data_IF_540427116229
#
_entry.id   IF_540427116229
#
_cell.length_a   1.000
_cell.length_b   1.000
_cell.length_c   1.000
_cell.angle_alpha   90.00
_cell.angle_beta   90.00
_cell.angle_gamma   90.00
#
_symmetry.space_group_name_H-M   'P 1'
#
loop_
_entity.id
_entity.type
_entity.pdbx_description
1 polymer ?
#
# COMPACT_ATOMS: atom_id res chain seq x y z
N UNK A 1 38.40 4.96 -1.87
CA UNK A 1 38.44 4.93 -3.03
C UNK A 1 38.38 6.29 -3.88
N UNK A 2 37.54 7.91 -3.03
CA UNK A 2 37.27 8.79 -3.69
C UNK A 2 39.01 9.92 -3.23
N UNK A 3 39.77 9.29 -2.59
CA UNK A 3 41.13 9.91 -3.11
C UNK A 3 41.57 9.79 -3.83
N UNK A 4 41.87 8.73 -4.94
CA UNK A 4 42.28 8.23 -5.65
C UNK A 4 42.18 8.70 -7.35
N UNK A 5 40.82 9.33 -7.40
CA UNK A 5 40.23 9.54 -8.75
C UNK A 5 40.95 11.34 -8.51
N UNK A 6 41.19 11.49 -9.95
CA UNK A 6 41.84 12.91 -9.96
C UNK A 6 40.46 14.01 -10.37
N UNK A 7 39.53 13.32 -10.87
CA UNK A 7 38.39 14.45 -11.36
C UNK A 7 37.09 14.10 -10.41
N UNK A 8 36.10 14.82 -9.80
CA UNK A 8 35.48 15.25 -8.60
C UNK A 8 34.07 14.92 -9.52
N UNK A 9 33.79 14.71 -11.19
CA UNK A 9 32.82 14.55 -11.65
C UNK A 9 31.73 14.14 -11.02
N UNK A 10 30.62 13.91 -10.97
CA UNK A 10 29.43 12.80 -10.52
C UNK A 10 29.77 12.06 -11.96
N UNK A 11 29.43 10.52 -11.18
CA UNK A 11 29.23 10.06 -12.30
C UNK A 11 28.22 10.22 -13.23
N UNK A 12 27.72 9.46 -14.40
CA UNK A 12 26.65 9.77 -15.21
C UNK A 12 25.23 8.42 -14.75
N UNK A 13 26.11 7.66 -14.00
CA UNK A 13 25.18 6.29 -13.00
C UNK A 13 24.69 6.77 -11.65
N UNK A 14 23.45 6.88 -11.83
CA UNK A 14 22.47 7.19 -10.78
C UNK A 14 23.04 6.07 -9.06
N UNK A 15 23.30 5.22 -9.55
CA UNK A 15 23.47 3.85 -8.34
C UNK A 15 24.85 4.17 -7.94
N UNK A 16 26.35 4.56 -8.83
CA UNK A 16 26.76 5.28 -8.60
C UNK A 16 26.89 6.29 -7.78
N UNK A 17 26.22 7.34 -8.27
CA UNK A 17 26.59 9.10 -7.56
C UNK A 17 25.59 8.67 -6.72
N UNK A 18 24.92 8.03 -5.79
CA UNK A 18 24.20 7.60 -4.52
C UNK A 18 25.22 7.44 -3.33
N UNK A 19 25.56 5.83 -3.88
CA UNK A 19 25.85 4.89 -3.15
C UNK A 19 27.92 5.26 -2.76
N UNK A 20 28.32 5.31 -3.86
CA UNK A 20 29.76 5.92 -3.84
C UNK A 20 30.04 6.95 -3.82
N UNK A 21 29.56 8.30 -4.48
CA UNK A 21 29.91 9.36 -4.90
C UNK A 21 29.53 10.33 -4.15
N UNK A 22 28.79 9.67 -2.91
CA UNK A 22 27.90 10.84 -2.38
C UNK A 22 28.99 11.56 -1.24
N UNK A 23 28.78 13.02 -0.90
CA UNK A 23 29.88 13.97 -0.57
C UNK A 23 30.22 13.73 1.05
N UNK A 24 30.59 12.93 1.48
CA UNK A 24 30.85 11.73 2.66
C UNK A 24 31.97 12.69 3.55
N UNK A 25 31.58 13.34 4.71
CA UNK A 25 32.46 13.68 5.78
C UNK A 25 33.03 12.88 6.05
N UNK A 26 34.07 12.93 7.31
CA UNK A 26 34.88 12.12 7.92
C UNK A 26 34.12 10.71 8.83
N UNK A 27 33.10 11.44 9.44
CA UNK A 27 32.43 10.21 9.69
C UNK A 27 31.36 9.38 8.97
N UNK A 28 31.94 8.84 7.39
CA UNK A 28 31.80 8.37 6.19
C UNK A 28 30.07 9.07 6.25
N UNK A 29 29.71 9.89 6.38
CA UNK A 29 28.13 10.45 5.72
C UNK A 29 27.92 11.91 5.20
N UNK A 30 27.01 12.00 4.59
CA UNK A 30 27.05 13.24 4.00
C UNK A 30 26.58 14.18 5.42
N UNK A 31 27.15 15.71 5.34
CA UNK A 31 26.96 16.52 6.66
C UNK A 31 25.14 17.06 5.80
N UNK A 32 24.56 17.09 7.15
CA UNK A 32 22.67 17.84 7.09
C UNK A 32 22.70 18.62 6.03
N UNK A 33 23.28 19.60 6.42
CA UNK A 33 23.39 21.07 5.15
C UNK A 33 23.80 20.69 3.82
N UNK A 34 24.30 19.80 3.43
CA UNK A 34 24.68 19.58 2.10
C UNK A 34 23.76 18.32 1.91
N UNK A 35 22.84 17.94 2.41
CA UNK A 35 22.02 16.25 2.18
C UNK A 35 21.20 16.58 0.83
N UNK A 36 20.29 17.53 1.29
CA UNK A 36 19.40 17.95 0.17
C UNK A 36 19.27 18.46 -0.87
N UNK A 37 20.66 19.28 -1.17
CA UNK A 37 21.64 19.59 -2.44
C UNK A 37 21.93 18.51 -3.34
N UNK A 38 22.87 17.60 -2.54
CA UNK A 38 23.26 16.68 -3.14
C UNK A 38 21.87 15.93 -3.60
N UNK A 39 21.05 15.31 -3.03
CA UNK A 39 20.24 14.21 -3.43
C UNK A 39 19.07 15.07 -4.25
N UNK A 40 19.19 16.34 -4.26
CA UNK A 40 18.35 17.19 -5.45
C UNK A 40 19.33 17.18 -6.85
N UNK A 41 19.96 17.15 -6.47
CA UNK A 41 21.41 17.08 -7.79
C UNK A 41 21.17 15.90 -8.88
N UNK A 42 21.42 14.60 -7.70
CA UNK A 42 21.30 13.46 -8.27
C UNK A 42 20.00 12.82 -8.49
N UNK A 43 18.25 13.19 -8.12
CA UNK A 43 17.34 12.90 -8.19
C UNK A 43 16.59 13.50 -9.65
N UNK A 44 17.61 14.39 -10.20
CA UNK A 44 17.28 14.82 -11.73
C UNK A 44 18.30 14.22 -13.09
N UNK A 45 19.31 13.76 -12.31
CA UNK A 45 19.70 12.62 -13.20
C UNK A 45 19.24 11.89 -14.23
N UNK A 46 19.31 11.96 -15.20
CA UNK A 46 18.47 11.05 -16.46
C UNK A 46 18.89 9.55 -16.52
N UNK A 47 17.75 8.75 -16.77
CA UNK A 47 18.58 7.28 -16.58
C UNK A 47 19.07 7.13 -17.72
N UNK A 48 20.28 5.81 -18.24
CA UNK A 48 21.19 5.49 -18.88
C UNK A 48 20.04 4.95 -20.53
N UNK A 49 20.61 5.59 -21.16
CA UNK A 49 19.60 5.61 -22.90
C UNK A 49 20.02 4.01 -22.68
N UNK A 50 20.76 3.23 -22.81
CA UNK A 50 20.88 1.53 -23.04
C UNK A 50 20.08 1.11 -22.54
N UNK A 51 19.33 1.44 -21.21
CA UNK A 51 18.54 0.66 -20.07
C UNK A 51 17.20 0.22 -21.37
N UNK A 52 16.56 0.95 -21.91
CA UNK A 52 15.70 0.53 -22.85
C UNK A 52 15.23 -0.93 -23.57
N UNK A 53 16.65 -0.54 -24.32
CA UNK A 53 17.14 -1.90 -24.95
C UNK A 53 17.06 -2.82 -24.39
N UNK A 54 17.84 -2.99 -23.01
CA UNK A 54 17.90 -3.96 -22.00
C UNK A 54 16.37 -4.11 -21.52
N UNK A 55 15.88 -3.29 -21.15
CA UNK A 55 14.52 -3.70 -20.26
C UNK A 55 13.55 -4.62 -21.68
N UNK A 56 13.71 -4.04 -22.97
CA UNK A 56 13.12 -4.91 -24.13
C UNK A 56 12.92 -6.20 -24.19
N UNK A 57 14.74 -6.06 -24.26
CA UNK A 57 14.97 -8.08 -24.44
C UNK A 57 14.52 -8.56 -22.71
N UNK A 58 14.84 -7.99 -21.68
CA UNK A 58 14.14 -8.54 -20.48
C UNK A 58 12.46 -9.10 -20.67
N UNK A 59 12.10 -7.93 -20.79
CA UNK A 59 10.68 -8.23 -21.34
C UNK A 59 10.27 -9.26 -22.38
N UNK A 60 10.87 -9.08 -23.33
CA UNK A 60 10.74 -10.30 -24.70
C UNK A 60 10.86 -11.83 -24.10
N UNK A 61 11.99 -11.97 -22.75
CA UNK A 61 12.07 -13.26 -22.28
C UNK A 61 11.29 -14.25 -21.76
N UNK A 62 10.04 -13.34 -21.23
CA UNK A 62 8.89 -13.99 -20.63
C UNK A 62 8.10 -14.12 -21.63
N UNK A 63 8.29 -15.87 -22.26
CA UNK A 63 7.19 -16.12 -23.61
C UNK A 63 6.75 -17.72 -23.56
N UNK A 64 7.68 -17.91 -22.52
CA UNK A 64 6.57 -19.87 -22.05
C UNK A 64 4.93 -19.34 -21.51
N UNK A 65 4.34 -20.16 -21.94
CA UNK A 65 2.97 -20.66 -21.95
C UNK A 65 2.65 -20.25 -20.04
N UNK A 66 3.45 -20.13 -19.58
CA UNK A 66 2.89 -20.11 -17.93
C UNK A 66 3.36 -18.74 -17.33
N UNK A 67 4.19 -18.37 -18.54
CA UNK A 67 5.00 -16.27 -17.99
C UNK A 67 4.24 -15.37 -18.07
N UNK A 68 3.61 -14.44 -16.61
CA UNK A 68 2.76 -13.32 -17.22
C UNK A 68 3.36 -12.40 -16.94
N UNK A 69 3.51 -10.94 -17.40
CA UNK A 69 4.13 -10.12 -17.43
C UNK A 69 2.92 -9.24 -17.52
N UNK A 70 3.08 -7.89 -16.10
CA UNK A 70 1.45 -7.01 -16.22
C UNK A 70 2.58 -5.68 -15.42
N UNK A 71 1.74 -4.78 -16.43
CA UNK A 71 2.02 -3.44 -15.74
C UNK A 71 1.21 -2.67 -14.68
N UNK A 72 2.02 -2.29 -13.62
CA UNK A 72 1.16 -1.28 -12.90
C UNK A 72 2.16 0.08 -12.59
N UNK A 73 0.89 1.20 -12.71
CA UNK A 73 1.47 2.68 -12.23
C UNK A 73 1.21 2.43 -10.60
N UNK A 74 2.53 3.22 -10.03
CA UNK A 74 2.31 3.45 -8.81
C UNK A 74 1.38 4.90 -8.49
N UNK A 75 0.71 5.01 -7.39
CA UNK A 75 -0.11 6.28 -7.15
C UNK A 75 0.64 7.30 -6.19
N UNK A 76 1.08 6.60 -5.33
CA UNK A 76 2.15 6.79 -3.82
C UNK A 76 3.62 6.80 -4.64
N UNK A 77 4.38 7.63 -3.58
CA UNK A 77 5.52 7.52 -3.17
C UNK A 77 5.91 5.93 -2.85
N UNK A 78 7.37 5.51 -3.91
CA UNK A 78 8.09 3.97 -3.55
C UNK A 78 9.24 4.40 -2.51
N UNK A 79 9.44 3.69 -1.74
CA UNK A 79 10.80 3.32 -0.92
C UNK A 79 10.94 2.07 -0.62
N UNK A 80 12.04 1.69 -1.30
CA UNK A 80 12.42 0.04 -1.47
C UNK A 80 14.03 -0.10 -1.10
N UNK A 81 14.29 -0.49 0.35
CA UNK A 81 15.54 -1.06 0.58
C UNK A 81 15.47 0.38 1.80
N UNK A 82 14.66 0.85 2.79
CA UNK A 82 14.68 1.87 3.23
C UNK A 82 16.02 1.70 4.59
N UNK A 83 15.71 0.66 5.10
CA UNK A 83 17.15 -0.38 6.18
C UNK A 83 18.00 -0.50 5.74
N UNK A 84 18.46 -0.49 4.18
CA UNK A 84 19.82 -0.13 3.91
C UNK A 84 20.53 0.60 4.28
N UNK A 85 21.93 0.20 4.96
CA UNK A 85 23.38 0.81 5.08
C UNK A 85 23.34 2.00 4.02
N UNK A 86 23.23 3.41 4.41
CA UNK A 86 23.66 4.09 3.10
C UNK A 86 24.21 5.49 3.91
N UNK A 87 25.27 6.43 2.92
CA UNK A 87 26.09 7.03 3.48
C UNK A 87 25.20 8.51 3.63
N UNK A 88 23.42 8.60 3.40
CA UNK A 88 23.13 9.65 3.02
C UNK A 88 21.96 9.28 4.69
N UNK A 89 21.91 8.38 5.39
CA UNK A 89 20.76 7.56 6.44
C UNK A 89 19.86 6.91 5.96
N UNK A 90 19.36 7.12 4.50
CA UNK A 90 18.44 6.40 4.39
C UNK A 90 18.80 6.04 3.39
N UNK A 91 18.58 4.58 3.28
CA UNK A 91 18.67 3.56 2.02
C UNK A 91 18.00 3.39 0.56
N UNK A 92 17.74 3.09 -0.15
CA UNK A 92 16.92 3.10 -1.22
C UNK A 92 18.06 2.15 -2.32
N UNK A 93 17.07 0.85 -3.05
CA UNK A 93 17.03 -0.04 -3.97
C UNK A 93 17.34 0.22 -4.94
N UNK A 94 18.07 0.31 -6.07
CA UNK A 94 18.14 0.74 -7.66
C UNK A 94 18.62 -0.78 -8.05
N UNK A 95 18.09 -0.72 -9.04
CA UNK A 95 19.08 -2.07 -10.36
C UNK A 95 20.23 -1.30 -10.45
N UNK A 96 21.35 -2.51 -9.76
CA UNK A 96 22.36 -2.11 -9.72
C UNK A 96 23.35 -1.94 -11.22
N UNK A 97 23.01 -2.20 -12.64
CA UNK A 97 23.52 -2.13 -13.58
C UNK A 97 23.48 -0.64 -14.12
N UNK A 98 21.99 -0.32 -14.25
CA UNK A 98 21.25 0.67 -14.95
C UNK A 98 20.89 2.06 -13.74
N UNK A 99 21.31 1.30 -12.45
CA UNK A 99 20.85 2.65 -11.52
C UNK A 99 19.32 3.03 -11.47
N UNK A 100 18.44 2.28 -12.39
CA UNK A 100 17.00 2.48 -12.09
C UNK A 100 16.21 2.21 -11.24
N UNK A 101 15.36 2.22 -10.65
CA UNK A 101 13.90 1.96 -9.80
C UNK A 101 14.07 0.49 -10.04
N UNK A 102 14.24 -0.12 -8.66
CA UNK A 102 13.58 -1.83 -8.72
C UNK A 102 12.98 -2.54 -7.95
N UNK A 103 11.85 -3.59 -7.88
CA UNK A 103 11.01 -3.76 -6.84
C UNK A 103 11.14 -5.26 -6.60
N UNK A 104 12.75 -5.40 -5.82
CA UNK A 104 12.92 -6.67 -5.88
C UNK A 104 11.99 -8.12 -5.60
N UNK A 105 11.99 -9.55 -6.16
CA UNK A 105 11.23 -10.39 -6.41
C UNK A 105 10.99 -11.24 -5.11
N UNK A 106 11.91 -10.64 -4.14
CA UNK A 106 11.67 -11.05 -3.11
C UNK A 106 10.89 -10.30 -2.29
N UNK A 107 10.89 -8.99 -2.51
CA UNK A 107 10.03 -8.05 -1.74
C UNK A 107 8.21 -8.39 -2.23
N UNK A 108 8.26 -8.65 -3.47
CA UNK A 108 7.30 -9.40 -4.23
C UNK A 108 6.71 -10.13 -3.60
N UNK A 109 7.36 -11.24 -3.07
CA UNK A 109 6.66 -12.83 -2.86
C UNK A 109 6.88 -12.55 -1.66
N UNK A 110 7.19 -11.76 -0.83
CA UNK A 110 6.90 -11.89 1.08
C UNK A 110 6.08 -10.82 1.18
N UNK A 111 5.53 -9.63 0.35
CA UNK A 111 4.64 -9.31 0.90
C UNK A 111 2.90 -9.89 0.38
N UNK A 112 3.07 -10.70 -1.03
CA UNK A 112 2.09 -11.61 -1.30
C UNK A 112 2.06 -12.41 -0.38
N UNK A 113 2.81 -13.36 0.19
CA UNK A 113 2.78 -14.62 1.66
C UNK A 113 2.42 -13.51 2.72
N UNK A 114 2.60 -12.19 2.85
CA UNK A 114 2.07 -11.84 4.11
C UNK A 114 0.50 -11.38 4.17
N UNK A 115 0.25 -11.04 3.07
CA UNK A 115 -1.19 -10.41 1.72
C UNK A 115 -2.15 -11.63 2.79
N UNK A 116 -1.92 -12.91 1.50
CA UNK A 116 -2.94 -14.24 1.72
C UNK A 116 -2.75 -14.82 3.12
N UNK A 117 -1.90 -14.76 3.85
CA UNK A 117 -1.63 -15.15 5.04
C UNK A 117 -2.91 -14.06 5.98
N UNK A 118 -2.64 -12.99 6.10
CA UNK A 118 -3.41 -12.10 6.57
C UNK A 118 -5.34 -12.21 6.38
N UNK A 119 -5.45 -12.21 4.83
CA UNK A 119 -6.46 -11.99 4.13
C UNK A 119 -7.26 -12.99 4.19
N UNK A 120 -6.70 -14.17 4.05
CA UNK A 120 -7.40 -15.43 3.31
C UNK A 120 -6.80 -16.57 4.14
N UNK A 121 -6.59 -16.31 5.73
CA UNK A 121 -6.69 -17.27 6.59
C UNK A 121 -7.46 -17.51 7.50
N UNK A 122 -7.70 -18.33 8.10
CA UNK A 122 -9.33 -19.16 9.12
C UNK A 122 -9.53 -17.81 10.09
N UNK A 123 -10.92 -17.21 9.98
CA UNK A 123 -11.62 -16.32 10.79
C UNK A 123 -11.18 -16.86 11.95
N UNK A 124 -11.73 -17.84 12.85
CA UNK A 124 -11.70 -18.72 14.02
C UNK A 124 -10.05 -19.12 14.03
N UNK A 125 -9.03 -18.56 15.08
CA UNK A 125 -7.72 -19.31 15.20
C UNK A 125 -7.95 -20.30 15.87
N UNK A 126 -8.88 -21.06 16.59
CA UNK A 126 -9.06 -22.14 17.43
C UNK A 126 -9.74 -23.35 17.08
N UNK A 127 -9.86 -23.11 15.61
CA UNK A 127 -10.69 -24.00 14.61
C UNK A 127 -9.44 -24.99 13.74
N UNK A 128 -9.36 -25.96 13.86
CA UNK A 128 -8.39 -27.24 13.39
C UNK A 128 -8.72 -27.04 11.82
N UNK A 129 -7.68 -26.82 10.59
CA UNK A 129 -8.13 -26.94 9.16
C UNK A 129 -9.15 -28.05 8.91
N UNK A 130 -8.93 -28.97 9.37
CA UNK A 130 -9.63 -30.65 9.08
C UNK A 130 -10.90 -30.57 9.28
N UNK A 131 -11.44 -29.50 10.38
CA UNK A 131 -12.98 -29.39 11.08
C UNK A 131 -13.57 -28.12 10.46
N UNK A 132 -12.75 -27.07 9.52
CA UNK A 132 -13.69 -26.29 8.77
C UNK A 132 -14.04 -26.83 7.47
N UNK A 133 -15.04 -26.22 6.97
CA UNK A 133 -16.23 -26.41 5.97
C UNK A 133 -16.51 -25.46 5.30
N UNK A 134 -16.56 -25.55 4.02
CA UNK A 134 -17.15 -24.28 3.41
C UNK A 134 -15.77 -23.23 2.81
N UNK A 135 -16.11 -22.10 2.68
CA UNK A 135 -15.31 -20.89 3.07
C UNK A 135 -14.23 -20.92 3.83
N UNK A 136 -14.37 -21.21 5.17
CA UNK A 136 -13.40 -21.67 6.18
C UNK A 136 -12.39 -22.62 6.26
N UNK A 137 -12.85 -23.53 4.95
CA UNK A 137 -11.66 -24.68 4.51
C UNK A 137 -11.00 -23.85 3.30
N UNK A 138 -11.63 -23.55 2.80
CA UNK A 138 -10.96 -23.04 1.72
C UNK A 138 -9.84 -21.80 2.27
N UNK A 139 -10.27 -21.18 3.08
CA UNK A 139 -9.41 -20.35 3.68
C UNK A 139 -8.55 -21.07 4.43
N UNK A 140 -8.55 -22.08 5.15
CA UNK A 140 -7.48 -22.75 5.72
C UNK A 140 -6.44 -23.77 4.59
N UNK A 141 -6.98 -23.18 3.34
CA UNK A 141 -5.50 -23.29 2.35
C UNK A 141 -4.64 -22.77 1.84
N UNK A 142 -5.10 -21.75 2.46
CA UNK A 142 -3.86 -20.33 2.85
C UNK A 142 -3.19 -20.66 3.81
N UNK A 143 -3.77 -20.96 4.56
CA UNK A 143 -3.23 -20.24 6.22
C UNK A 143 -3.63 -21.87 7.34
N UNK A 144 -3.16 -22.50 7.87
CA UNK A 144 -3.53 -23.68 8.39
C UNK A 144 -3.26 -22.91 10.30
N UNK A 145 -4.06 -23.75 10.92
CA UNK A 145 -4.30 -23.11 11.96
C UNK A 145 -4.29 -24.20 12.80
N UNK A 146 -2.93 -24.19 14.00
CA UNK A 146 -3.23 -25.28 15.49
C UNK A 146 -3.83 -24.53 16.28
N UNK A 147 -4.43 -25.10 17.46
CA UNK A 147 -4.56 -24.80 19.06
C UNK A 147 -3.39 -25.40 19.61
N UNK A 148 -2.53 -24.85 20.55
CA UNK A 148 -2.19 -26.22 21.18
C UNK A 148 -2.19 -25.11 22.71
N UNK A 149 -2.95 -25.25 23.81
CA UNK A 149 -3.60 -25.28 24.61
C UNK A 149 -3.82 -23.55 25.02
N UNK A 150 -2.33 -22.87 25.28
CA UNK A 150 -2.87 -20.90 25.40
C UNK A 150 -1.89 -20.44 24.34
N UNK A 151 -1.66 -21.28 23.26
CA UNK A 151 -0.79 -20.87 22.17
C UNK A 151 -1.43 -21.13 20.95
N UNK A 152 -1.72 -20.37 19.77
CA UNK A 152 -1.91 -20.33 18.56
C UNK A 152 -0.82 -20.94 17.87
N UNK A 153 -0.53 -22.31 16.70
CA UNK A 153 0.53 -22.39 16.34
C UNK A 153 -0.20 -21.76 15.04
N UNK A 154 0.10 -21.11 13.59
CA UNK A 154 -0.25 -20.92 12.35
C UNK A 154 0.94 -21.96 11.23
N UNK A 155 0.49 -22.20 10.16
CA UNK A 155 1.58 -22.80 9.69
C UNK A 155 0.99 -22.94 7.91
N UNK A 156 1.45 -22.65 6.78
CA UNK A 156 1.11 -22.81 5.56
C UNK A 156 -0.08 -23.65 5.20
N UNK A 157 -0.97 -23.29 4.81
CA UNK A 157 -1.42 -24.23 4.06
C UNK A 157 -0.99 -24.83 2.83
N UNK A 158 -2.16 -25.59 1.66
CA UNK A 158 -1.58 -26.31 0.73
C UNK A 158 -1.50 -25.31 -0.37
N UNK A 159 -2.73 -24.28 -0.78
CA UNK A 159 -2.13 -22.89 -1.72
C UNK A 159 -1.03 -22.47 -1.51
N UNK A 160 -0.92 -22.24 -0.26
CA UNK A 160 0.57 -20.69 0.07
C UNK A 160 1.57 -21.92 0.15
N UNK A 161 1.72 -23.06 0.09
CA UNK A 161 2.90 -23.99 -0.09
C UNK A 161 3.20 -24.30 -1.46
N UNK A 162 2.24 -24.17 -1.99
CA UNK A 162 2.32 -24.34 -3.55
C UNK A 162 2.82 -22.87 -4.60
N UNK A 163 2.28 -21.55 -3.84
CA UNK A 163 2.47 -20.35 -4.72
C UNK A 163 4.16 -19.93 -3.98
N UNK A 164 4.58 -20.28 -2.60
CA UNK A 164 5.64 -19.82 -2.13
C UNK A 164 6.75 -20.76 -1.58
N UNK A 165 6.40 -22.25 -1.66
CA UNK A 165 7.25 -23.11 -0.89
C UNK A 165 7.26 -22.98 0.45
N UNK A 166 7.77 -24.14 1.15
CA UNK A 166 8.02 -23.60 2.39
C UNK A 166 9.24 -25.37 3.33
N UNK A 167 10.14 -24.37 4.07
CA UNK A 167 10.84 -25.21 4.51
C UNK A 167 10.11 -26.88 5.19
N UNK A 168 11.14 -27.73 5.29
CA UNK A 168 10.67 -29.04 6.21
C UNK A 168 10.69 -28.67 7.56
N UNK A 169 9.47 -29.12 8.13
CA UNK A 169 8.83 -28.88 9.16
C UNK A 169 9.38 -29.76 9.97
N UNK A 170 9.76 -29.80 11.35
CA UNK A 170 10.24 -30.67 12.36
C UNK A 170 9.82 -32.13 12.41
N UNK A 171 10.49 -33.18 13.23
CA UNK A 171 9.14 -34.46 13.33
C UNK A 171 8.39 -34.38 14.27
N UNK A 172 8.22 -33.46 15.18
CA UNK A 172 7.75 -32.92 16.24
C UNK A 172 6.29 -32.08 15.85
N UNK A 173 6.59 -31.23 14.89
CA UNK A 173 5.63 -30.86 14.59
C UNK A 173 4.41 -31.12 14.44
N UNK A 174 3.52 -30.21 14.70
CA UNK A 174 2.20 -30.56 14.78
C UNK A 174 1.24 -30.75 13.90
N UNK A 175 1.23 -30.24 12.57
CA UNK A 175 0.88 -30.29 11.17
C UNK A 175 1.49 -31.71 11.11
N UNK A 176 2.62 -32.38 10.95
CA UNK A 176 2.96 -33.52 10.48
C UNK A 176 2.09 -34.91 11.50
N UNK A 177 2.66 -34.40 12.60
CA UNK A 177 1.30 -35.30 13.41
C UNK A 177 -0.07 -35.03 13.18
N UNK A 178 -0.69 -34.78 12.54
CA UNK A 178 -2.19 -34.46 12.29
C UNK A 178 -2.34 -35.18 11.03
N UNK A 179 -1.09 -35.67 10.15
CA UNK A 179 -1.11 -36.16 8.74
C UNK A 179 -1.13 -34.52 7.29
N UNK A 180 -0.67 -34.01 7.70
CA UNK A 180 -0.64 -32.22 7.05
C UNK A 180 0.54 -32.91 5.98
N UNK A 181 0.81 -32.57 4.63
CA UNK A 181 1.79 -32.38 4.33
C UNK A 181 2.60 -31.32 4.73
N UNK A 182 4.21 -31.57 5.80
CA UNK A 182 4.76 -30.67 6.48
C UNK A 182 6.48 -30.63 5.97
N UNK A 183 6.48 -31.78 4.85
CA UNK A 183 8.01 -31.90 3.95
C UNK A 183 8.63 -30.64 3.49
N UNK A 184 9.79 -29.70 2.99
CA UNK A 184 9.92 -29.30 2.11
C UNK A 184 9.33 -28.87 0.98
N UNK A 185 9.04 -27.91 0.26
CA UNK A 185 8.34 -28.00 -1.29
C UNK A 185 8.88 -26.53 -1.76
N UNK A 186 9.27 -26.51 -2.84
CA UNK A 186 9.63 -25.58 -3.57
C UNK A 186 8.37 -24.88 -4.02
N UNK A 187 7.91 -23.72 -4.03
CA UNK A 187 7.16 -22.90 -4.52
C UNK A 187 6.98 -23.13 -5.95
N UNK A 188 5.41 -22.93 -6.67
CA UNK A 188 5.66 -22.98 -8.43
C UNK A 188 5.89 -22.23 -8.98
N UNK A 189 5.46 -20.75 -8.22
CA UNK A 189 5.26 -19.63 -8.73
C UNK A 189 7.35 -18.85 -8.80
N UNK A 190 7.94 -18.00 -9.62
CA UNK A 190 9.17 -17.73 -9.64
C UNK A 190 8.24 -16.03 -9.51
N UNK A 191 9.12 -14.99 -8.83
CA UNK A 191 8.67 -13.91 -8.71
C UNK A 191 9.74 -12.73 -9.13
N UNK A 192 9.99 -12.50 -10.01
CA UNK A 192 10.89 -11.60 -10.76
C UNK A 192 10.80 -10.24 -10.57
N UNK A 193 12.31 -9.88 -10.30
CA UNK A 193 12.35 -7.95 -10.06
C UNK A 193 11.53 -7.97 -11.01
N UNK A 194 10.64 -6.61 -10.31
CA UNK A 194 9.79 -5.28 -11.30
C UNK A 194 10.43 -4.47 -11.82
N UNK A 195 10.25 -4.95 -12.93
CA UNK A 195 11.75 -3.47 -13.33
C UNK A 195 10.94 -2.35 -13.91
N UNK A 196 11.59 -1.07 -13.73
CA UNK A 196 11.17 0.08 -14.03
C UNK A 196 10.96 0.40 -15.95
N UNK A 197 9.18 0.89 -15.76
CA UNK A 197 9.48 0.93 -17.89
C UNK A 197 9.72 2.14 -18.21
N UNK A 198 10.67 2.08 -19.08
CA UNK A 198 11.55 3.50 -19.42
C UNK A 198 10.29 4.06 -19.95
N UNK A 199 10.12 5.55 -19.97
CA UNK A 199 9.57 6.55 -20.72
C UNK A 199 10.34 6.98 -21.65
N UNK A 200 9.80 8.27 -22.57
CA UNK A 200 11.09 9.06 -23.61
C UNK A 200 12.16 9.45 -22.63
N UNK A 201 13.19 9.42 -23.46
CA UNK A 201 14.70 9.41 -23.09
C UNK A 201 15.13 10.28 -22.06
N UNK A 202 14.92 11.83 -22.57
CA UNK A 202 15.11 13.35 -21.96
C UNK A 202 14.50 13.62 -20.72
N UNK A 203 13.12 13.31 -20.54
CA UNK A 203 13.01 13.65 -19.17
C UNK A 203 11.89 12.24 -18.20
N UNK A 204 12.94 11.14 -18.21
CA UNK A 204 12.83 10.21 -17.66
C UNK A 204 13.56 9.98 -16.50
N UNK A 205 13.00 10.65 -15.08
CA UNK A 205 13.61 11.31 -14.00
C UNK A 205 12.66 10.41 -12.36
N UNK A 206 13.30 9.07 -12.74
CA UNK A 206 12.06 8.61 -11.80
C UNK A 206 12.08 8.92 -10.47
N UNK A 207 13.16 9.56 -9.83
CA UNK A 207 13.54 9.73 -8.25
C UNK A 207 13.21 11.39 -7.78
N UNK A 208 12.78 11.57 -6.76
CA UNK A 208 12.41 12.58 -6.02
C UNK A 208 12.62 12.52 -4.62
N UNK A 209 12.70 14.03 -4.50
CA UNK A 209 13.62 13.94 -2.87
C UNK A 209 12.11 14.00 -1.91
N UNK A 210 11.77 13.15 -0.83
CA UNK A 210 10.90 13.50 0.73
C UNK A 210 11.80 13.75 1.78
N UNK A 211 10.89 14.29 2.62
CA UNK A 211 11.46 14.67 3.84
C UNK A 211 10.77 13.81 5.10
N UNK A 212 12.03 13.51 5.64
CA UNK A 212 10.75 12.55 6.90
C UNK A 212 11.17 13.59 8.43
N UNK A 213 10.35 13.91 9.22
CA UNK A 213 10.51 14.79 10.45
C UNK A 213 10.80 14.13 11.20
N UNK A 214 11.87 13.79 12.03
CA UNK A 214 11.75 13.09 13.17
C UNK A 214 11.66 14.10 14.18
N UNK A 215 11.04 13.22 15.52
CA UNK A 215 10.45 14.17 16.21
C UNK A 215 10.62 12.96 18.05
N UNK A 216 11.22 14.49 19.03
CA UNK A 216 11.98 13.39 20.43
C UNK A 216 13.22 12.68 20.19
N UNK A 217 14.34 13.40 19.02
CA UNK A 217 15.64 13.26 19.04
C UNK A 217 16.34 12.68 19.78
N UNK A 218 16.23 13.43 21.14
CA UNK A 218 16.87 13.55 22.12
C UNK A 218 16.28 11.87 23.00
N UNK A 219 15.07 11.92 23.49
CA UNK A 219 14.35 10.95 23.89
C UNK A 219 14.87 9.37 23.21
N UNK A 220 15.63 9.15 21.76
CA UNK A 220 15.81 8.24 21.46
C UNK A 220 17.07 8.48 21.17
N UNK A 221 18.04 9.06 21.49
CA UNK A 221 19.55 9.06 21.70
C UNK A 221 19.69 8.89 22.91
N UNK A 222 19.16 8.54 23.96
CA UNK A 222 19.80 8.73 25.46
C UNK A 222 18.89 7.12 26.47
N UNK A 223 17.86 6.34 25.55
CA UNK A 223 17.42 5.39 25.68
C UNK A 223 15.66 5.84 26.51
N UNK A 224 15.62 6.90 26.45
CA UNK A 224 14.40 7.31 26.87
C UNK A 224 14.27 8.29 28.62
N UNK A 225 15.95 8.74 28.80
CA UNK A 225 15.97 9.62 29.72
C UNK A 225 15.77 10.85 29.58
N UNK A 226 15.65 11.27 28.72
CA UNK A 226 14.62 12.29 28.12
C UNK A 226 13.37 12.28 27.45
N UNK A 227 12.10 12.52 28.47
CA UNK A 227 10.87 12.68 28.23
C UNK A 227 10.35 13.07 26.97
N UNK A 228 9.73 12.98 26.20
CA UNK A 228 8.90 13.07 25.27
C UNK A 228 8.61 14.48 25.75
N UNK A 229 8.28 15.51 25.13
CA UNK A 229 7.88 16.86 25.20
C UNK A 229 7.67 17.09 23.98
N UNK A 230 6.60 18.72 23.71
CA UNK A 230 6.13 19.57 22.84
C UNK A 230 6.87 20.35 22.40
N UNK A 231 8.20 20.87 22.82
CA UNK A 231 8.66 21.93 22.71
C UNK A 231 10.00 21.00 21.97
N UNK A 232 10.41 19.37 21.22
CA UNK A 232 11.04 19.20 20.91
C UNK A 232 11.13 19.98 19.57
N UNK A 233 12.03 20.69 19.33
CA UNK A 233 12.51 20.91 17.84
C UNK A 233 12.46 19.84 16.69
N UNK A 234 11.17 19.31 15.82
CA UNK A 234 11.92 18.76 14.41
C UNK A 234 13.20 18.54 13.91
N UNK A 235 13.87 17.24 13.70
CA UNK A 235 14.47 17.16 12.53
C UNK A 235 14.26 16.85 11.13
N UNK A 236 14.56 17.65 10.66
CA UNK A 236 14.06 17.11 8.94
C UNK A 236 15.28 16.46 8.52
N UNK A 237 15.01 14.54 8.12
CA UNK A 237 15.96 14.34 7.39
C UNK A 237 15.27 14.11 5.88
N UNK A 238 16.40 14.08 4.74
CA UNK A 238 16.08 14.38 3.30
C UNK A 238 16.30 13.16 2.87
N UNK A 239 15.56 12.22 1.90
CA UNK A 239 16.03 11.06 1.55
C UNK A 239 15.52 11.25 0.35
N UNK A 240 15.41 9.63 -0.87
CA UNK A 240 14.96 9.74 -2.08
C UNK A 240 13.97 9.06 -2.34
N UNK A 241 12.88 9.18 -2.78
CA UNK A 241 11.74 8.27 -3.38
C UNK A 241 11.73 7.90 -4.56
N UNK A 242 10.96 6.64 -5.32
CA UNK A 242 10.68 7.06 -6.47
C UNK A 242 9.17 7.77 -6.41
N UNK A 243 9.15 8.91 -7.96
CA UNK A 243 7.99 9.47 -8.10
C UNK A 243 6.33 8.62 -8.49
N UNK A 244 5.55 9.25 -8.01
CA UNK A 244 3.69 8.76 -8.34
C UNK A 244 3.97 9.19 -9.52
N UNK A 245 3.21 8.02 -10.62
CA UNK A 245 3.00 7.96 -11.79
C UNK A 245 4.47 7.23 -12.54
N UNK A 246 5.21 6.90 -11.93
CA UNK A 246 5.88 5.61 -12.21
C UNK A 246 5.70 4.21 -12.72
N UNK A 247 5.69 3.74 -13.44
CA UNK A 247 5.49 2.54 -14.00
C UNK A 247 6.38 1.27 -13.87
N UNK A 248 6.06 0.36 -13.22
CA UNK A 248 6.72 -1.33 -13.10
C UNK A 248 6.15 -2.25 -13.84
N UNK A 249 6.88 -2.99 -14.56
CA UNK A 249 6.50 -4.25 -15.28
C UNK A 249 6.94 -5.41 -14.49
N UNK A 250 5.81 -5.87 -13.94
CA UNK A 250 6.02 -7.39 -13.30
C UNK A 250 5.99 -8.65 -14.00
N UNK A 251 6.94 -9.47 -13.68
CA UNK A 251 7.36 -10.68 -14.21
C UNK A 251 7.20 -11.85 -13.30
N UNK A 252 5.68 -12.88 -13.64
CA UNK A 252 5.97 -14.05 -13.03
C UNK A 252 6.03 -15.25 -13.81
N UNK A 253 6.69 -16.36 -13.55
CA UNK A 253 7.11 -17.78 -14.39
C UNK A 253 6.12 -18.82 -13.32
N UNK A 254 5.80 -19.68 -14.20
CA UNK A 254 5.22 -21.35 -13.43
C UNK A 254 4.23 -21.50 -14.34
N UNK A 255 3.41 -22.96 -13.76
CA UNK A 255 2.18 -23.11 -14.59
C UNK A 255 1.02 -22.07 -14.45
N UNK A 256 0.80 -22.25 -15.88
CA UNK A 256 -0.28 -20.57 -15.84
C UNK A 256 -1.37 -20.28 -14.97
N UNK A 257 -2.12 -21.57 -14.49
CA UNK A 257 -3.15 -21.26 -12.95
C UNK A 257 -2.44 -20.44 -11.99
N UNK A 258 -1.66 -20.87 -11.82
CA UNK A 258 -0.90 -20.75 -10.76
C UNK A 258 -0.20 -19.11 -10.51
N UNK A 259 0.57 -19.00 -11.62
CA UNK A 259 0.73 -17.39 -12.03
C UNK A 259 -0.89 -16.75 -12.55
N UNK A 260 -1.52 -17.09 -12.74
CA UNK A 260 -3.08 -16.13 -12.79
C UNK A 260 -3.54 -15.85 -11.12
N UNK A 261 -3.28 -17.27 -10.91
CA UNK A 261 -4.02 -16.73 -9.21
C UNK A 261 -3.04 -15.68 -8.44
N UNK A 262 -1.62 -15.84 -8.97
CA UNK A 262 -0.10 -15.09 -8.11
C UNK A 262 -0.61 -13.71 -8.66
N UNK A 263 -1.02 -13.61 -10.08
CA UNK A 263 -1.75 -12.01 -10.47
C UNK A 263 -2.43 -11.29 -9.94
N UNK A 264 -3.15 -12.30 -9.87
CA UNK A 264 -4.80 -11.36 -9.16
C UNK A 264 -4.40 -11.06 -7.93
N UNK A 265 -3.72 -11.68 -7.11
CA UNK A 265 -3.82 -11.63 -5.37
C UNK A 265 -2.65 -10.71 -5.55
N UNK A 266 -1.65 -10.50 -6.54
CA UNK A 266 -0.68 -9.46 -5.94
C UNK A 266 -1.06 -8.40 -6.33
N UNK A 267 -1.85 -8.00 -7.57
CA UNK A 267 -2.42 -6.86 -8.27
C UNK A 267 -3.14 -6.05 -7.07
N UNK A 268 -4.32 -7.23 -5.91
CA UNK A 268 -4.86 -6.66 -4.74
C UNK A 268 -3.80 -6.68 -3.51
N UNK A 269 -2.75 -6.77 -3.37
CA UNK A 269 -1.96 -6.98 -2.06
C UNK A 269 -1.26 -5.02 -2.36
N UNK A 270 -0.94 -5.19 -3.70
CA UNK A 270 -0.15 -3.89 -4.21
C UNK A 270 -1.07 -2.51 -3.88
N UNK A 271 -1.98 -2.91 -4.29
CA UNK A 271 -3.11 -1.90 -4.44
C UNK A 271 -3.91 -1.34 -2.87
N UNK A 272 -3.73 -2.56 -1.77
CA UNK A 272 -4.19 -2.00 -0.46
C UNK A 272 -3.59 -2.25 0.53
N UNK A 273 -2.39 -2.32 0.48
CA UNK A 273 -1.14 -2.60 1.63
C UNK A 273 -0.02 -2.50 0.99
N UNK A 274 0.40 -2.05 -0.72
CA UNK A 274 1.52 -1.42 -0.87
C UNK A 274 2.90 -2.21 -0.82
N UNK A 275 4.30 -1.62 -1.18
CA UNK A 275 5.41 -2.18 -1.18
C UNK A 275 6.19 -1.75 -0.77
N UNK A 276 7.65 -2.06 0.01
CA UNK A 276 7.89 -1.51 0.54
C UNK A 276 8.23 -0.27 1.90
N UNK A 277 8.70 0.14 2.24
CA UNK A 277 8.73 1.00 3.39
C UNK A 277 7.99 2.03 3.91
N UNK A 278 7.25 2.54 4.77
CA UNK A 278 6.31 3.43 4.82
C UNK A 278 4.96 3.06 4.00
N UNK A 279 4.81 1.87 4.11
CA UNK A 279 3.08 1.73 3.78
C UNK A 279 1.73 1.90 4.80
N UNK A 280 2.36 2.17 5.73
CA UNK A 280 1.23 2.95 6.91
C UNK A 280 1.09 4.38 6.20
N UNK A 281 2.31 4.97 5.80
CA UNK A 281 2.12 6.18 5.69
C UNK A 281 1.43 6.71 3.78
N UNK A 282 1.31 5.62 2.86
CA UNK A 282 0.59 5.24 1.87
C UNK A 282 1.38 5.38 0.52
N UNK A 283 2.67 5.08 1.38
CA UNK A 283 4.00 4.68 0.53
C UNK A 283 3.74 3.10 -0.84
N UNK A 284 4.00 2.83 -1.56
CA UNK A 284 4.51 1.96 -2.22
C UNK A 284 2.91 1.39 -2.84
N UNK A 285 1.99 1.94 -2.90
CA UNK A 285 0.91 1.89 -3.99
C UNK A 285 0.42 1.75 -4.80
N UNK A 286 0.13 0.74 -5.93
CA UNK A 286 0.64 0.35 -7.00
C UNK A 286 -0.50 -0.04 -7.67
N UNK A 287 -1.51 0.48 -8.81
CA UNK A 287 -2.52 0.13 -9.83
C UNK A 287 -2.87 -0.15 -11.13
N UNK A 288 -3.23 -0.83 -11.75
CA UNK A 288 -3.73 -1.13 -13.18
C UNK A 288 -3.88 0.31 -14.22
N UNK A 289 -2.69 0.53 -15.07
CA UNK A 289 -2.53 2.37 -15.93
C UNK A 289 -3.82 2.43 -16.06
N UNK A 290 -4.74 1.46 -16.75
CA UNK A 290 -6.03 1.59 -17.95
C UNK A 290 -7.62 1.65 -16.82
N UNK A 291 -6.75 1.46 -15.23
CA UNK A 291 -7.98 1.61 -14.39
C UNK A 291 -8.22 2.99 -13.80
N UNK A 292 -8.49 3.86 -14.84
CA UNK A 292 -8.66 5.21 -14.43
C UNK A 292 -10.14 5.41 -13.39
N UNK A 293 -10.07 4.45 -12.18
CA UNK A 293 -10.94 4.53 -11.57
C UNK A 293 -10.62 3.08 -11.24
N UNK A 294 -9.29 3.13 -9.77
CA UNK A 294 -9.74 1.73 -8.72
C UNK A 294 -10.84 2.18 -8.03
N UNK A 295 -11.60 0.74 -7.50
CA UNK A 295 -12.66 0.89 -6.75
C UNK A 295 -12.06 2.32 -5.16
N UNK A 296 -10.59 1.82 -4.84
CA UNK A 296 -10.13 2.88 -4.40
C UNK A 296 -10.00 4.36 -4.17
N UNK A 297 -9.84 4.35 -5.24
CA UNK A 297 -9.80 6.03 -6.00
C UNK A 297 -10.82 6.24 -6.05
N UNK A 298 -12.34 5.40 -6.29
CA UNK A 298 -13.52 6.05 -6.39
C UNK A 298 -14.11 6.24 -5.09
N UNK A 299 -13.72 5.42 -3.80
CA UNK A 299 -14.35 5.29 -2.36
C UNK A 299 -13.24 6.53 -1.92
N UNK A 300 -12.48 7.45 -2.96
CA UNK A 300 -11.75 8.79 -2.50
C UNK A 300 -11.90 10.22 -3.41
N UNK A 301 -12.83 9.53 -3.96
CA UNK A 301 -12.95 10.09 -5.33
C UNK A 301 -14.36 10.59 -5.81
N UNK A 302 -15.39 9.40 -5.04
CA UNK A 302 -16.62 9.23 -5.59
C UNK A 302 -17.41 11.00 -5.24
N UNK A 303 -17.62 11.77 -6.05
CA UNK A 303 -18.53 12.71 -6.15
C UNK A 303 -19.42 12.61 -5.11
N UNK A 304 -19.80 12.97 -3.94
CA UNK A 304 -20.77 13.03 -3.20
C UNK A 304 -21.76 12.61 -4.21
N UNK A 305 -22.63 11.42 -3.97
CA UNK A 305 -23.70 11.45 -4.71
C UNK A 305 -24.47 12.02 -4.93
N UNK A 306 -25.12 12.88 -6.01
CA UNK A 306 -25.45 13.84 -5.85
C UNK A 306 -27.15 13.70 -5.63
N UNK A 307 -27.84 15.08 -5.08
CA UNK A 307 -28.93 14.48 -4.43
C UNK A 307 -30.77 14.28 -4.97
N UNK A 308 -30.63 13.28 -5.04
CA UNK A 308 -32.26 12.92 -5.99
C UNK A 308 -33.40 13.72 -5.46
N UNK A 309 -33.14 13.96 -4.36
CA UNK A 309 -34.45 14.39 -3.47
C UNK A 309 -34.33 15.88 -3.61
N UNK A 310 -35.26 16.78 -3.55
CA UNK A 310 -35.58 18.43 -3.10
C UNK A 310 -36.32 18.58 -2.40
N UNK A 311 -36.13 20.03 -2.00
CA UNK A 311 -36.32 20.45 -1.16
C UNK A 311 -38.08 20.13 -1.35
N UNK A 312 -38.90 19.82 0.14
CA UNK A 312 -40.40 19.70 -0.12
C UNK A 312 -40.70 18.30 -0.23
N UNK A 313 -39.66 17.18 -0.92
CA UNK A 313 -39.80 16.14 -1.30
C UNK A 313 -40.25 15.48 -0.08
N UNK A 314 -41.00 13.89 -0.06
CA UNK A 314 -41.01 12.95 1.17
C UNK A 314 -40.24 11.96 0.94
N UNK A 315 -39.57 11.49 1.82
CA UNK A 315 -38.69 10.38 2.11
C UNK A 315 -38.73 9.27 3.12
N UNK A 316 -38.26 8.37 2.83
CA UNK A 316 -38.09 7.00 3.72
C UNK A 316 -36.82 7.32 3.70
N UNK A 317 -36.65 7.80 5.43
CA UNK A 317 -34.76 7.46 5.53
C UNK A 317 -34.53 6.38 7.00
N UNK A 318 -33.33 5.86 6.65
CA UNK A 318 -33.31 4.54 7.40
C UNK A 318 -32.20 5.74 8.78
N UNK A 319 -32.53 5.15 10.05
CA UNK A 319 -31.29 5.35 11.24
C UNK A 319 -29.99 4.69 10.92
N UNK A 320 -29.21 5.39 10.88
CA UNK A 320 -27.68 4.79 10.72
C UNK A 320 -26.84 5.05 11.81
N UNK A 321 -26.00 4.44 12.04
CA UNK A 321 -24.59 5.38 13.02
C UNK A 321 -23.98 6.08 12.72
N UNK A 322 -23.44 7.12 13.43
CA UNK A 322 -22.68 8.00 12.64
C UNK A 322 -21.27 8.15 12.24
N UNK A 323 -21.06 7.93 11.28
CA UNK A 323 -19.72 7.17 10.44
C UNK A 323 -18.36 8.44 11.53
N UNK A 324 -19.05 9.63 11.96
CA UNK A 324 -18.00 10.39 11.98
C UNK A 324 -17.64 10.49 14.00
N UNK A 325 -18.31 9.21 14.60
CA UNK A 325 -18.23 8.71 15.75
C UNK A 325 -18.61 9.85 17.05
N UNK A 326 -19.42 10.84 16.49
CA UNK A 326 -19.56 11.45 17.53
C UNK A 326 -20.77 11.57 18.14
N UNK A 327 -21.33 10.69 18.07
CA UNK A 327 -23.09 10.24 18.69
C UNK A 327 -24.00 10.75 18.34
N UNK A 328 -23.82 11.42 17.63
CA UNK A 328 -25.09 12.47 16.77
C UNK A 328 -25.81 11.12 15.69
N UNK A 329 -27.29 11.31 16.01
CA UNK A 329 -28.62 10.57 15.46
C UNK A 329 -28.38 11.37 13.92
N UNK A 330 -27.74 10.02 13.21
CA UNK A 330 -27.79 9.99 11.60
C UNK A 330 -29.55 9.47 11.22
N UNK A 331 -29.36 10.02 9.67
CA UNK A 331 -30.68 8.97 9.15
C UNK A 331 -29.98 9.27 7.48
N UNK A 332 -30.02 7.84 7.00
CA UNK A 332 -29.75 7.92 5.76
C UNK A 332 -30.84 7.76 4.41
N UNK A 333 -30.55 8.54 3.47
CA UNK A 333 -32.21 8.17 2.35
C UNK A 333 -31.25 7.30 1.09
N UNK A 334 -32.27 6.56 0.46
CA UNK A 334 -32.46 5.27 -0.28
C UNK A 334 -31.16 5.89 -1.52
N UNK A 335 -31.00 7.11 -1.65
CA UNK A 335 -29.72 7.31 -2.90
C UNK A 335 -28.70 7.48 -1.76
N UNK A 336 -28.55 7.12 -0.74
CA UNK A 336 -26.75 6.78 0.04
C UNK A 336 -26.60 7.89 0.77
N UNK A 337 -27.27 9.42 0.47
CA UNK A 337 -27.04 10.55 1.03
C UNK A 337 -27.60 10.57 3.02
N UNK A 338 -26.74 11.00 3.71
CA UNK A 338 -27.07 10.75 4.93
C UNK A 338 -27.60 12.42 5.25
N UNK A 339 -28.12 12.46 6.32
CA UNK A 339 -29.36 13.84 6.88
C UNK A 339 -29.63 13.69 8.34
N UNK A 340 -29.71 14.92 8.48
CA UNK A 340 -30.30 15.18 10.03
C UNK A 340 -31.53 15.91 10.54
N UNK A 341 -31.55 15.76 11.55
CA UNK A 341 -33.36 16.68 11.96
C UNK A 341 -32.67 18.13 12.60
N UNK A 342 -33.10 19.76 11.86
CA UNK A 342 -32.70 20.52 12.58
C UNK A 342 -34.14 21.31 12.89
N UNK A 343 -33.55 22.09 13.62
CA UNK A 343 -35.10 22.80 14.75
C UNK A 343 -35.69 21.98 15.44
N UNK A 344 -35.85 20.34 15.02
CA UNK A 344 -36.36 19.73 15.81
C UNK A 344 -35.92 18.60 16.09
N UNK A 345 -36.22 17.58 17.55
CA UNK A 345 -35.54 16.64 18.03
C UNK A 345 -35.28 15.21 16.73
N UNK A 346 -34.78 14.89 16.64
CA UNK A 346 -34.62 13.59 15.52
C UNK A 346 -35.65 12.60 16.24
N UNK A 347 -36.25 11.68 15.86
CA UNK A 347 -37.14 10.59 16.30
C UNK A 347 -36.47 9.63 17.16
N UNK A 348 -36.23 9.14 18.07
CA UNK A 348 -35.97 7.86 18.89
C UNK A 348 -36.37 6.61 18.30
N UNK A 349 -35.77 6.08 17.20
CA UNK A 349 -36.11 4.34 16.87
C UNK A 349 -34.76 3.81 16.99
N UNK A 350 -35.03 2.73 16.82
CA UNK A 350 -33.50 1.73 16.47
C UNK A 350 -32.69 1.87 15.18
N UNK A 351 -31.43 1.42 15.02
CA UNK A 351 -30.67 1.81 14.18
C UNK A 351 -31.03 0.65 13.45
N UNK A 352 -31.04 0.72 12.08
CA UNK A 352 -31.92 0.36 11.23
C UNK A 352 -32.88 0.49 10.71
N UNK A 353 -34.04 0.92 12.00
CA UNK A 353 -35.36 0.87 11.35
C UNK A 353 -35.49 2.68 10.45
N UNK A 354 -36.87 2.46 9.82
CA UNK A 354 -36.84 3.31 8.78
C UNK A 354 -38.47 4.32 9.41
N UNK A 355 -38.14 5.50 8.36
CA UNK A 355 -39.29 6.85 9.44
C UNK A 355 -39.74 7.16 7.77
N UNK A 356 -40.51 8.12 7.59
CA UNK A 356 -41.14 8.73 6.36
C UNK A 356 -41.01 10.00 7.21
N UNK A 357 -40.18 10.78 6.36
CA UNK A 357 -39.99 12.62 6.55
C UNK A 357 -39.69 13.61 5.44
N UNK A 358 -40.29 14.48 5.25
CA UNK A 358 -39.99 15.57 4.65
C UNK A 358 -38.25 16.19 4.41
N UNK A 359 -37.80 16.34 3.20
CA UNK A 359 -36.51 17.22 2.64
C UNK A 359 -36.67 18.81 2.90
N UNK A 360 -36.08 18.98 4.37
CA UNK A 360 -36.18 21.27 4.31
C UNK A 360 -35.35 21.17 3.84
N UNK A 361 -34.24 20.80 3.68
CA UNK A 361 -32.77 21.63 2.84
C UNK A 361 -32.14 20.39 2.00
N UNK A 362 -31.20 20.95 1.22
CA UNK A 362 -30.28 20.44 0.86
C UNK A 362 -28.77 20.97 0.26
N UNK A 363 -27.91 20.59 1.34
CA UNK A 363 -26.88 21.56 1.43
C UNK A 363 -25.38 20.65 1.04
N UNK A 364 -24.54 20.79 -0.33
CA UNK A 364 -23.35 20.14 -0.50
C UNK A 364 -23.40 18.35 -0.19
N UNK A 365 -24.46 17.77 -0.74
CA UNK A 365 -24.49 16.52 -0.78
C UNK A 365 -25.52 15.66 0.90
N UNK A 366 -25.27 17.33 1.71
CA UNK A 366 -26.54 16.31 2.90
C UNK A 366 -28.09 16.96 3.00
N UNK A 367 -28.56 15.73 3.20
CA UNK A 367 -30.25 16.60 3.60
C UNK A 367 -30.23 16.85 5.04
N UNK A 368 -31.16 18.16 5.20
CA UNK A 368 -31.69 18.33 6.89
C UNK A 368 -33.42 17.73 6.35
N UNK A 369 -33.78 16.91 7.24
CA UNK A 369 -35.03 16.53 7.05
C UNK A 369 -36.24 17.24 8.62
N UNK A 370 -37.60 16.97 8.40
CA UNK A 370 -38.21 17.43 9.27
C UNK A 370 -39.67 16.69 9.14
N UNK A 371 -39.96 16.51 10.09
CA UNK A 371 -41.56 15.46 10.80
C UNK A 371 -42.72 16.08 9.73
N UNK A 372 -43.15 17.36 9.47
CA UNK A 372 -44.00 18.13 8.99
C UNK A 372 -43.42 19.18 7.31
N UNK A 373 -44.89 19.04 6.54
CA UNK A 373 -44.04 19.46 5.08
C UNK A 373 -43.88 20.81 5.86
N UNK A 374 -42.55 21.88 5.23
CA UNK A 374 -41.92 22.79 5.32
C UNK A 374 -42.97 23.92 4.28
N UNK A 375 -42.69 24.86 5.33
CA UNK A 375 -43.74 25.97 4.91
C UNK A 375 -43.29 26.81 3.76
N UNK A 376 -42.27 27.22 3.52
CA UNK A 376 -41.14 28.25 3.18
C UNK A 376 -40.03 27.53 2.57
N UNK A 377 -39.54 27.72 1.68
CA UNK A 377 -38.25 27.53 1.17
C UNK A 377 -36.94 28.22 1.38
N UNK A 378 -35.94 27.59 1.57
CA UNK A 378 -34.73 28.43 2.55
C UNK A 378 -34.49 29.63 1.31
N UNK A 379 -34.22 30.45 1.72
CA UNK A 379 -33.64 31.83 1.12
C UNK A 379 -31.95 31.20 0.61
N UNK A 380 -31.62 30.87 -0.57
CA UNK A 380 -30.39 30.54 -0.75
C UNK A 380 -29.57 32.45 -0.55
N UNK A 381 -28.17 31.75 -0.32
CA UNK A 381 -27.36 32.57 0.30
C UNK A 381 -26.59 32.71 -1.19
N UNK A 382 -26.90 33.70 -2.08
CA UNK A 382 -26.49 34.01 -3.38
C UNK A 382 -24.72 34.56 -2.78
N UNK A 383 -23.62 33.69 -3.09
CA UNK A 383 -22.13 34.31 -3.23
C UNK A 383 -22.00 33.66 -4.47
#
# INVERSE_FOLDING_TARGET
MRQILPNKQVPEHFGLAYEVWAPVGKDGKVPDSERAEWLRQIADMAIAADYARSYARWKASFSAPGDRTFELKLVSRLLIGHGNTSATDVGLTVHHTWGVPVIPGSAIKGLLAHYVSAVFGPSDPHCWPWEQTGEEQTRAEYQGVLWQGKRIKRGPGAVYRALFGAPDADEDDLFRKHGFDAGAVAGLVTFHDALYVPRNAQDDKPFALDVLTVHQKPYYDDSGQHWPNDYSSPNPVSFLTVRPGTHFLFALSGPADWTELAESLLVDALQEWGVGGKTSAGYGRLVRPDNGGSKLAQATQAEPPKPRYHWGDKVTVTRVEDPGGKGKIKFQADDGLLGQFVGESPPDIPIGETIEVWIANVNQGNYTFTRKPPKDKPKGKSK
#
